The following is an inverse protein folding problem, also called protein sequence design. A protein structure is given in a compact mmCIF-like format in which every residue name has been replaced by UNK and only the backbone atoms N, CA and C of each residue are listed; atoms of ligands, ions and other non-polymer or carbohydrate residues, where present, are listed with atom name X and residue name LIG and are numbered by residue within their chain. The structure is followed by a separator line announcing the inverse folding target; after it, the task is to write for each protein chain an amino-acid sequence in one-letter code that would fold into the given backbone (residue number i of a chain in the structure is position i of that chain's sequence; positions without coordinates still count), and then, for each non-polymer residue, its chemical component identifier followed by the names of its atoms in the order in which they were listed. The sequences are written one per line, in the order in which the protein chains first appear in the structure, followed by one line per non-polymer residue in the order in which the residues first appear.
data_IF_709970391486
#
_entry.id   IF_709970391486
#
_cell.length_a   1.000
_cell.length_b   1.000
_cell.length_c   1.000
_cell.angle_alpha   90.00
_cell.angle_beta   90.00
_cell.angle_gamma   90.00
#
_symmetry.space_group_name_H-M   'P 1'
#
loop_
_entity.id
_entity.type
_entity.pdbx_description
1 polymer ?
#
# COMPACT_ATOMS: atom_id res chain seq x y z
N UNK A 1 11.09 30.94 100.90
CA UNK A 1 9.76 31.28 100.24
C UNK A 1 9.77 31.80 99.16
N UNK A 2 9.75 30.98 97.83
CA UNK A 2 10.07 31.92 96.59
C UNK A 2 9.01 31.24 95.52
N UNK A 3 8.20 32.31 95.45
CA UNK A 3 7.05 31.97 94.40
C UNK A 3 7.21 32.12 92.80
N UNK A 4 7.70 31.33 92.32
CA UNK A 4 7.97 31.60 90.72
C UNK A 4 6.92 31.48 89.94
N UNK A 5 6.54 32.45 89.02
CA UNK A 5 5.04 32.58 88.06
C UNK A 5 5.77 32.01 86.87
N UNK A 6 4.86 31.11 86.05
CA UNK A 6 5.06 30.64 84.73
C UNK A 6 4.59 31.57 84.14
N UNK A 7 5.58 31.88 82.82
CA UNK A 7 5.51 32.61 81.44
C UNK A 7 4.37 31.73 80.60
N UNK A 8 3.66 32.25 80.49
CA UNK A 8 2.78 31.79 79.09
C UNK A 8 3.27 31.97 77.94
N UNK A 9 4.15 31.57 77.30
CA UNK A 9 4.48 31.20 75.89
C UNK A 9 3.45 31.29 74.76
N UNK A 10 3.61 32.52 74.20
CA UNK A 10 2.56 32.50 73.03
C UNK A 10 2.99 31.74 71.97
N UNK A 11 1.82 30.73 71.67
CA UNK A 11 2.24 30.22 69.97
C UNK A 11 1.74 30.97 69.11
N UNK A 12 2.74 32.03 68.30
CA UNK A 12 2.68 32.27 66.87
C UNK A 12 2.15 31.40 66.36
N UNK A 13 0.89 30.83 65.78
CA UNK A 13 0.66 29.85 64.92
C UNK A 13 1.16 31.02 62.74
N UNK A 14 1.76 29.74 62.12
CA UNK A 14 2.37 30.18 61.22
C UNK A 14 1.53 30.22 60.45
N UNK A 15 0.39 30.17 59.70
CA UNK A 15 0.12 29.95 58.60
C UNK A 15 0.10 29.65 57.47
N UNK A 16 0.85 28.41 56.88
CA UNK A 16 1.35 28.44 55.43
C UNK A 16 0.58 28.46 54.17
N UNK A 17 0.17 29.74 53.30
CA UNK A 17 -0.59 29.41 52.98
C UNK A 17 -0.03 28.51 51.20
N UNK A 18 -0.44 27.25 51.37
CA UNK A 18 -0.06 26.90 50.16
C UNK A 18 -0.31 27.10 49.33
N UNK A 19 -0.02 27.70 48.14
CA UNK A 19 -0.42 28.15 46.62
C UNK A 19 -0.27 27.13 45.76
N UNK A 20 -1.71 26.28 45.71
CA UNK A 20 -2.09 25.36 44.95
C UNK A 20 -1.75 25.62 43.36
N UNK A 21 -0.44 25.25 42.55
CA UNK A 21 -0.38 25.78 41.10
C UNK A 21 -1.38 24.67 40.83
N UNK A 22 -2.62 24.97 39.73
CA UNK A 22 -3.34 24.28 39.41
C UNK A 22 -2.19 24.27 37.80
N UNK A 23 -1.20 22.90 37.64
CA UNK A 23 -1.03 23.05 36.23
C UNK A 23 -2.22 22.45 35.17
N UNK A 24 -2.45 23.31 34.46
CA UNK A 24 -3.50 23.17 33.51
C UNK A 24 -2.69 22.12 32.48
N UNK A 25 -2.52 20.78 32.11
CA UNK A 25 -2.42 20.10 31.66
C UNK A 25 -3.12 20.26 30.19
N UNK A 26 -2.91 21.04 28.81
CA UNK A 26 -3.89 21.12 27.85
C UNK A 26 -3.55 19.56 27.36
N UNK A 27 -4.32 18.66 27.25
CA UNK A 27 -4.51 17.84 26.63
C UNK A 27 -4.61 17.84 24.87
N UNK A 28 -3.79 17.65 24.17
CA UNK A 28 -3.44 18.42 22.83
C UNK A 28 -4.37 16.39 22.55
N UNK A 29 -5.69 16.92 22.08
CA UNK A 29 -6.23 15.71 21.70
C UNK A 29 -6.08 15.82 20.24
N UNK A 30 -4.67 14.64 19.85
CA UNK A 30 -4.21 14.81 18.84
C UNK A 30 -5.07 13.79 18.23
N UNK A 31 -6.49 14.01 17.34
CA UNK A 31 -7.01 13.24 16.43
C UNK A 31 -6.55 12.07 16.01
N UNK A 32 -6.87 11.17 16.26
CA UNK A 32 -6.37 9.84 15.48
C UNK A 32 -6.64 10.69 14.16
N UNK A 33 -5.86 11.11 13.12
CA UNK A 33 -5.91 11.61 11.65
C UNK A 33 -6.67 10.00 11.16
N UNK A 34 -7.84 10.34 10.27
CA UNK A 34 -8.70 9.21 9.97
C UNK A 34 -7.36 8.43 8.93
N UNK A 35 -6.63 7.26 9.36
CA UNK A 35 -6.00 6.68 8.67
C UNK A 35 -6.60 6.33 7.19
N UNK A 36 -6.27 7.01 6.66
CA UNK A 36 -6.15 6.84 4.86
C UNK A 36 -6.09 5.72 4.35
N UNK A 37 -7.39 4.71 4.55
CA UNK A 37 -7.04 3.12 4.16
C UNK A 37 -6.52 3.24 2.49
N UNK A 38 -5.09 3.11 2.72
CA UNK A 38 -4.20 2.70 1.71
C UNK A 38 -5.11 2.05 1.28
N UNK A 39 -5.77 1.73 0.14
CA UNK A 39 -6.00 0.57 -1.08
C UNK A 39 -5.07 0.05 -1.43
N UNK A 40 -4.90 -1.00 -1.40
CA UNK A 40 -3.81 -2.04 -2.12
C UNK A 40 -2.30 -1.20 -2.20
N UNK A 41 -1.09 -1.61 -1.69
CA UNK A 41 -0.15 -0.80 -2.56
C UNK A 41 0.89 -2.03 -2.97
N UNK A 42 0.88 -1.83 -3.80
CA UNK A 42 1.60 -2.91 -5.12
C UNK A 42 2.72 -3.50 -3.79
N UNK A 43 2.28 -4.89 -3.02
CA UNK A 43 3.23 -5.31 -2.33
C UNK A 43 4.69 -5.70 -2.79
N UNK A 44 6.14 -5.50 -2.25
CA UNK A 44 7.27 -6.08 -2.73
C UNK A 44 6.97 -7.69 -2.76
N UNK A 45 7.27 -8.49 -3.97
CA UNK A 45 6.58 -9.91 -4.21
C UNK A 45 5.39 -10.04 -5.26
N UNK A 46 4.85 -9.23 -5.55
CA UNK A 46 3.65 -8.88 -5.98
C UNK A 46 3.91 -8.44 -7.74
N UNK A 47 2.69 -9.18 -8.45
CA UNK A 47 2.45 -8.35 -10.02
C UNK A 47 0.89 -7.55 -9.68
N UNK A 48 0.83 -6.53 -9.85
CA UNK A 48 -0.05 -6.12 -9.69
C UNK A 48 -0.65 -4.87 -11.36
N UNK A 49 -1.84 -5.05 -11.01
CA UNK A 49 -2.50 -4.80 -12.55
C UNK A 49 -3.74 -3.26 -12.00
N UNK A 50 -3.63 -2.28 -12.43
CA UNK A 50 -4.12 -1.08 -12.05
C UNK A 50 -5.50 -0.71 -13.12
N UNK A 51 -6.62 -0.53 -12.44
CA UNK A 51 -8.07 -0.08 -12.99
C UNK A 51 -7.77 1.12 -14.65
N UNK A 52 -6.47 2.27 -13.39
CA UNK A 52 -6.43 3.84 -14.50
C UNK A 52 -4.88 3.65 -15.35
N UNK A 53 -4.71 4.54 -16.06
CA UNK A 53 -3.09 4.63 -16.61
C UNK A 53 -2.67 5.40 -15.20
N UNK A 54 -1.15 5.05 -15.22
CA UNK A 54 -0.11 5.98 -14.20
C UNK A 54 -0.57 5.10 -12.87
N UNK A 55 -0.47 3.79 -12.80
CA UNK A 55 -0.41 2.96 -11.80
C UNK A 55 -1.75 3.81 -10.51
N UNK A 56 -2.78 4.02 -10.93
CA UNK A 56 -3.93 4.63 -10.33
C UNK A 56 -5.36 4.01 -10.10
N UNK A 57 -6.59 4.20 -9.65
CA UNK A 57 -7.71 3.48 -9.31
C UNK A 57 -7.50 2.58 -8.42
N UNK A 58 -8.56 1.65 -8.96
CA UNK A 58 -8.55 0.04 -8.15
C UNK A 58 -7.34 -0.32 -8.90
N UNK A 59 -6.47 -1.51 -7.01
CA UNK A 59 -5.60 -2.47 -7.83
C UNK A 59 -5.93 -3.44 -7.42
N UNK A 60 -5.30 -4.43 -7.54
CA UNK A 60 -5.63 -6.31 -7.96
C UNK A 60 -3.80 -6.15 -7.77
N UNK A 61 -3.70 -7.25 -6.89
CA UNK A 61 -2.24 -7.83 -7.01
C UNK A 61 -1.88 -9.13 -6.44
N UNK A 62 -1.05 -10.15 -6.42
CA UNK A 62 -0.83 -11.28 -6.48
C UNK A 62 0.73 -11.68 -6.27
N UNK A 63 0.97 -12.81 -5.81
CA UNK A 63 2.18 -13.12 -5.46
C UNK A 63 2.68 -14.05 -6.77
N UNK A 64 1.18 -14.71 -6.98
CA UNK A 64 1.47 -15.99 -8.21
C UNK A 64 1.18 -15.80 -9.48
N UNK A 65 1.13 -16.62 -10.25
CA UNK A 65 0.29 -17.06 -11.62
C UNK A 65 -0.92 -16.57 -11.38
N UNK A 66 -1.85 -16.18 -12.44
CA UNK A 66 -3.15 -16.09 -12.18
C UNK A 66 -3.58 -16.43 -14.01
N UNK A 67 -4.33 -17.91 -14.10
CA UNK A 67 -4.98 -18.09 -15.05
C UNK A 67 -6.05 -17.56 -15.29
N UNK A 68 -6.84 -16.70 -14.75
CA UNK A 68 -8.40 -16.48 -15.08
C UNK A 68 -8.70 -15.12 -14.14
N UNK A 69 -8.26 -14.05 -14.50
CA UNK A 69 -8.24 -12.46 -13.87
C UNK A 69 -10.36 -11.87 -14.28
N UNK A 70 -10.90 -12.90 -14.57
CA UNK A 70 -11.88 -12.58 -14.93
C UNK A 70 -12.95 -12.99 -13.11
N UNK A 71 -12.47 -13.46 -12.90
CA UNK A 71 -13.40 -13.65 -11.21
C UNK A 71 -12.43 -13.05 -10.15
N UNK A 72 -11.37 -12.17 -10.81
CA UNK A 72 -11.02 -11.37 -10.18
C UNK A 72 -11.67 -9.70 -9.84
N UNK A 73 -11.32 -9.24 -8.51
CA UNK A 73 -11.80 -7.68 -8.31
C UNK A 73 -10.60 -7.09 -7.86
N UNK A 74 -10.69 -5.74 -8.24
CA UNK A 74 -9.94 -4.72 -7.99
C UNK A 74 -9.91 -4.24 -6.70
N UNK A 75 -9.35 -3.65 -5.57
CA UNK A 75 -9.60 -3.02 -4.39
C UNK A 75 -9.64 -2.19 -4.65
N UNK A 76 -10.05 -0.87 -3.80
CA UNK A 76 -10.56 0.14 -3.65
C UNK A 76 -11.47 0.70 -4.69
N UNK A 77 -11.52 1.21 -5.49
CA UNK A 77 -11.95 2.24 -6.33
C UNK A 77 -12.58 2.21 -7.61
N UNK A 78 -12.68 0.22 -7.63
CA UNK A 78 -13.18 -0.17 -8.71
C UNK A 78 -13.57 -1.42 -7.88
N UNK A 79 -13.58 -1.59 -7.13
CA UNK A 79 -14.20 -2.85 -6.28
C UNK A 79 -15.03 -3.54 -6.97
N UNK A 80 -15.85 -3.05 -7.69
CA UNK A 80 -16.83 -3.38 -8.45
C UNK A 80 -17.17 -4.06 -9.96
N UNK A 81 -15.72 -4.07 -10.17
CA UNK A 81 -15.31 -4.59 -11.96
C UNK A 81 -14.04 -5.45 -11.51
N UNK A 82 -14.72 -6.55 -12.61
CA UNK A 82 -13.64 -7.42 -12.70
C UNK A 82 -11.80 -7.10 -13.02
N UNK A 83 -10.76 -7.70 -12.85
CA UNK A 83 -9.59 -7.72 -13.22
C UNK A 83 -9.47 -7.62 -14.67
N UNK A 84 -10.00 -8.80 -14.96
CA UNK A 84 -10.42 -9.33 -16.60
C UNK A 84 -10.49 -8.22 -17.56
N UNK A 85 -10.15 -7.68 -18.41
CA UNK A 85 -10.60 -6.69 -19.33
C UNK A 85 -10.44 -5.46 -19.29
N UNK A 86 -9.95 -4.91 -18.01
CA UNK A 86 -10.00 -3.98 -17.28
C UNK A 86 -8.69 -3.06 -16.92
N UNK A 87 -7.90 -3.52 -16.97
CA UNK A 87 -6.44 -3.31 -16.56
C UNK A 87 -5.75 -2.20 -17.37
N UNK A 88 -5.17 -1.32 -16.98
CA UNK A 88 -4.88 0.04 -18.22
C UNK A 88 -3.49 0.21 -17.63
N UNK A 89 -3.39 -0.06 -16.54
CA UNK A 89 -1.37 0.29 -16.26
C UNK A 89 -1.25 -1.32 -15.41
N UNK A 90 0.50 -1.36 -15.17
CA UNK A 90 0.67 -2.70 -14.44
C UNK A 90 2.04 -2.21 -13.96
N UNK A 91 2.08 -3.25 -12.66
CA UNK A 91 3.85 -2.87 -12.26
C UNK A 91 4.39 -4.17 -11.92
N UNK A 92 5.74 -4.44 -12.30
CA UNK A 92 5.94 -5.97 -11.44
C UNK A 92 6.83 -5.50 -11.00
N UNK A 93 6.22 -5.60 -9.30
CA UNK A 93 7.09 -5.08 -8.18
C UNK A 93 7.61 -6.57 -7.32
N UNK A 94 7.81 -7.59 -8.54
CA UNK A 94 8.50 -9.16 -8.11
C UNK A 94 9.53 -8.61 -7.25
N UNK A 95 10.13 -9.90 -6.62
CA UNK A 95 11.34 -9.96 -6.35
C UNK A 95 12.27 -10.98 -6.89
N UNK A 96 13.68 -10.85 -7.28
CA UNK A 96 14.61 -11.74 -7.27
C UNK A 96 14.88 -13.13 -6.81
N UNK A 97 14.03 -14.50 -7.43
CA UNK A 97 14.41 -15.22 -7.00
C UNK A 97 15.21 -16.52 -7.56
N UNK A 98 15.47 -17.14 -6.54
CA UNK A 98 16.54 -18.63 -7.08
C UNK A 98 16.36 -19.43 -8.09
N UNK A 99 15.04 -19.19 -8.61
CA UNK A 99 14.27 -20.07 -9.44
C UNK A 99 14.00 -19.27 -11.02
N UNK A 100 14.25 -17.56 -10.68
CA UNK A 100 14.94 -16.98 -11.88
C UNK A 100 13.16 -16.38 -12.33
N UNK A 101 12.29 -17.01 -11.86
CA UNK A 101 10.63 -16.72 -12.52
C UNK A 101 10.51 -15.20 -11.65
N UNK A 102 11.13 -14.46 -12.36
CA UNK A 102 11.05 -12.84 -11.91
C UNK A 102 10.62 -12.13 -12.73
N UNK A 103 10.24 -11.88 -14.31
CA UNK A 103 9.69 -11.76 -15.46
C UNK A 103 7.93 -12.06 -14.97
N UNK A 104 7.18 -11.35 -15.59
CA UNK A 104 5.65 -11.71 -16.36
C UNK A 104 5.53 -11.52 -17.24
N UNK A 105 4.32 -12.53 -18.08
CA UNK A 105 4.01 -12.23 -19.27
C UNK A 105 2.48 -12.40 -18.90
N UNK A 106 2.02 -11.17 -19.59
CA UNK A 106 0.42 -10.96 -19.75
C UNK A 106 -0.22 -11.69 -20.90
N UNK A 107 -1.68 -11.93 -21.09
CA UNK A 107 -2.48 -12.65 -22.20
C UNK A 107 -4.00 -11.96 -22.26
N UNK A 108 -3.93 -11.98 -23.30
CA UNK A 108 -5.39 -11.28 -23.85
C UNK A 108 -6.34 -12.31 -23.94
N UNK A 109 -6.24 -13.81 -23.45
CA UNK A 109 -6.76 -14.88 -23.29
C UNK A 109 -6.68 -15.69 -21.74
N UNK A 110 -7.42 -15.94 -21.17
CA UNK A 110 -7.54 -17.17 -20.28
C UNK A 110 -6.86 -18.20 -20.53
N UNK A 111 -5.88 -18.84 -19.30
CA UNK A 111 -5.31 -19.58 -19.64
C UNK A 111 -3.93 -19.84 -20.51
N UNK A 112 -3.45 -18.27 -20.34
CA UNK A 112 -2.03 -18.35 -21.06
C UNK A 112 -2.11 -17.98 -22.20
N UNK A 113 -3.51 -17.62 -22.63
CA UNK A 113 -3.66 -17.56 -24.12
C UNK A 113 -3.69 -16.43 -25.07
N UNK A 114 -4.15 -16.46 -26.21
CA UNK A 114 -3.78 -15.33 -27.11
C UNK A 114 -2.53 -14.23 -27.05
N UNK A 115 -2.94 -12.60 -27.77
CA UNK A 115 -1.59 -11.97 -27.72
C UNK A 115 -1.28 -11.75 -26.32
N UNK A 116 -0.02 -11.32 -26.56
CA UNK A 116 1.12 -11.74 -25.20
C UNK A 116 2.29 -10.88 -24.75
N UNK A 117 2.08 -9.79 -24.11
CA UNK A 117 3.54 -8.92 -24.11
C UNK A 117 4.52 -9.30 -22.53
N UNK A 118 5.37 -9.14 -22.21
CA UNK A 118 6.53 -8.94 -21.36
C UNK A 118 6.67 -7.68 -20.24
N UNK A 119 6.53 -8.00 -19.01
CA UNK A 119 6.95 -6.96 -18.10
C UNK A 119 8.20 -7.23 -17.38
N UNK A 120 9.29 -7.02 -16.96
CA UNK A 120 10.43 -7.27 -16.78
C UNK A 120 10.03 -6.58 -15.11
N UNK A 121 11.31 -7.51 -14.52
CA UNK A 121 11.64 -7.35 -12.86
C UNK A 121 11.59 -5.94 -13.05
N UNK A 122 10.69 -5.02 -11.70
CA UNK A 122 11.02 -3.74 -11.53
C UNK A 122 10.19 -2.67 -12.66
N UNK A 123 9.58 -3.26 -13.67
CA UNK A 123 9.22 -2.38 -14.65
C UNK A 123 7.63 -2.11 -14.25
N UNK A 124 7.33 -0.92 -14.26
CA UNK A 124 5.98 -0.39 -14.56
C UNK A 124 5.40 0.64 -15.36
N UNK A 125 4.01 0.77 -15.97
CA UNK A 125 3.89 1.78 -16.80
C UNK A 125 2.56 1.63 -17.37
N UNK A 126 1.71 2.32 -18.36
CA UNK A 126 0.60 2.00 -18.74
C UNK A 126 1.08 0.43 -19.79
N UNK A 127 -0.66 0.15 -20.04
CA UNK A 127 0.11 -1.30 -20.49
C UNK A 127 0.08 -0.51 -22.30
N UNK A 128 0.21 -1.47 -23.46
CA UNK A 128 0.74 -0.89 -24.88
C UNK A 128 -0.45 -1.70 -25.18
N UNK A 129 -0.75 -0.94 -26.31
CA UNK A 129 -2.03 -1.54 -27.65
C UNK A 129 -2.80 -1.93 -27.41
N UNK A 130 -2.67 -3.34 -28.28
CA UNK A 130 -4.26 -4.37 -27.66
C UNK A 130 -3.88 -5.16 -26.28
N UNK A 131 -3.28 -5.06 -25.21
CA UNK A 131 -3.31 -5.18 -24.08
C UNK A 131 -4.25 -4.19 -23.12
N UNK A 132 -4.14 -3.30 -23.70
CA UNK A 132 -5.05 -1.89 -22.52
C UNK A 132 -6.08 -2.68 -22.60
N UNK A 133 -6.97 -2.30 -21.21
CA UNK A 133 -8.45 -3.55 -21.01
C UNK A 133 -8.56 -4.62 -22.07
N UNK A 134 -7.64 -5.44 -22.00
CA UNK A 134 -7.75 -6.79 -22.37
C UNK A 134 -6.98 -7.83 -21.85
N UNK A 135 -6.57 -7.58 -20.44
CA UNK A 135 -5.94 -8.77 -20.21
C UNK A 135 -6.39 -9.31 -19.30
N UNK A 136 -6.40 -11.07 -19.68
CA UNK A 136 -7.17 -11.97 -18.93
C UNK A 136 -6.65 -13.02 -17.97
N UNK A 137 -5.06 -13.53 -18.72
CA UNK A 137 -4.25 -13.87 -17.28
C UNK A 137 -3.12 -13.49 -17.50
N UNK A 138 -2.33 -13.86 -16.63
CA UNK A 138 -0.75 -13.69 -16.21
C UNK A 138 0.30 -14.63 -15.81
N UNK A 139 1.43 -15.00 -16.09
CA UNK A 139 2.59 -15.95 -15.25
C UNK A 139 3.84 -15.65 -15.05
N UNK A 140 4.08 -15.78 -14.01
CA UNK A 140 5.64 -15.59 -14.11
C UNK A 140 6.69 -16.35 -14.63
N UNK A 141 7.29 -15.45 -15.25
CA UNK A 141 8.55 -16.71 -15.69
C UNK A 141 9.80 -16.34 -16.09
N UNK A 142 10.74 -17.05 -16.10
CA UNK A 142 12.09 -16.24 -16.76
C UNK A 142 12.26 -15.79 -17.17
N UNK A 143 13.32 -14.50 -17.41
CA UNK A 143 14.24 -13.37 -18.38
C UNK A 143 14.23 -13.92 -19.75
N UNK A 144 14.64 -15.24 -20.02
CA UNK A 144 14.75 -16.03 -20.73
C UNK A 144 13.52 -16.74 -21.95
N UNK A 145 12.07 -16.93 -21.46
CA UNK A 145 10.73 -16.39 -21.69
C UNK A 145 10.61 -15.56 -21.87
N UNK A 146 10.73 -14.51 -21.27
CA UNK A 146 10.20 -13.12 -21.68
C UNK A 146 10.39 -12.26 -22.68
N UNK A 147 11.84 -12.83 -23.01
CA UNK A 147 12.66 -12.17 -24.16
C UNK A 147 12.07 -12.29 -25.29
N UNK A 148 11.07 -13.94 -25.54
CA UNK A 148 10.55 -13.93 -26.65
C UNK A 148 9.26 -13.20 -26.74
N UNK A 149 8.86 -12.51 -25.93
CA UNK A 149 7.30 -11.30 -26.40
C UNK A 149 8.27 -10.12 -26.30
N UNK A 150 6.99 -9.74 -27.14
CA UNK A 150 7.47 -7.78 -27.29
C UNK A 150 7.05 -6.95 -25.91
N UNK A 151 7.81 -6.17 -25.35
CA UNK A 151 7.08 -5.37 -24.46
C UNK A 151 5.50 -5.28 -23.81
N UNK A 152 5.18 -5.23 -22.87
CA UNK A 152 3.67 -5.47 -22.53
C UNK A 152 3.60 -3.59 -22.08
N UNK A 153 4.33 -2.63 -21.84
CA UNK A 153 3.76 -1.72 -21.16
C UNK A 153 4.54 -0.48 -22.96
N UNK A 154 3.70 0.70 -22.66
CA UNK A 154 4.16 1.81 -23.37
C UNK A 154 4.94 2.12 -22.78
N UNK A 155 6.34 2.64 -23.26
CA UNK A 155 7.58 3.05 -22.82
C UNK A 155 7.82 4.30 -23.46
N UNK A 156 6.39 4.97 -23.77
CA UNK A 156 7.06 6.52 -24.15
C UNK A 156 6.97 7.77 -22.94
N UNK A 157 7.99 8.56 -23.14
CA UNK A 157 7.38 9.34 -22.10
C UNK A 157 6.30 10.28 -22.64
N UNK A 158 5.72 10.60 -21.45
CA UNK A 158 3.80 11.25 -21.36
C UNK A 158 4.72 12.24 -21.10
#
# INVERSE_FOLDING_TARGET
MIHATPRSLRRTTMALMTAALLSAAAFIAVSPGKASATYGVCGAGDFCLHYSYGQSGGLYHFSGSDSNLDNDHYEGGASNLTVGGNAESAWNNGRATSSGHDDVIVYTGRNWTGRAGCIRLGQKGNLAGGLVNNVHSYRWVTPATCNRFPTALDLRPH
#
